data_IF_164763107816
#
_entry.id   IF_164763107816
#
_cell.length_a   1.000
_cell.length_b   1.000
_cell.length_c   1.000
_cell.angle_alpha   90.00
_cell.angle_beta   90.00
_cell.angle_gamma   90.00
#
_symmetry.space_group_name_H-M   'P 1'
#
loop_
_entity.id
_entity.type
_entity.pdbx_description
1 polymer ?
#
# COMPACT_ATOMS: atom_id res chain seq x y z
N UNK A 1 16.85 -7.58 1.69
CA UNK A 1 16.55 -6.49 2.65
C UNK A 1 14.51 -6.76 2.20
N UNK A 2 14.25 -6.91 3.87
CA UNK A 2 12.34 -6.76 4.11
C UNK A 2 12.27 -5.44 3.86
N UNK A 3 11.86 -5.04 2.81
CA UNK A 3 11.05 -3.69 2.37
C UNK A 3 9.37 -3.62 3.83
N UNK A 4 9.91 -2.19 3.25
CA UNK A 4 8.72 -1.76 4.31
C UNK A 4 7.13 -1.45 3.69
N UNK A 5 6.33 -1.39 4.32
CA UNK A 5 4.93 -0.80 3.68
C UNK A 5 4.88 0.88 4.44
N UNK A 6 5.02 1.53 3.61
CA UNK A 6 3.92 2.96 3.70
C UNK A 6 3.01 3.04 2.94
N UNK A 7 2.08 3.79 4.29
CA UNK A 7 2.25 4.31 5.60
C UNK A 7 2.31 3.52 6.48
N UNK A 8 2.80 3.35 7.94
CA UNK A 8 3.25 2.60 8.96
C UNK A 8 1.89 1.38 9.20
N UNK A 9 2.01 0.28 9.15
CA UNK A 9 0.89 -0.18 10.13
C UNK A 9 0.27 0.47 10.91
N UNK A 10 -1.38 0.63 10.20
CA UNK A 10 -2.28 1.50 10.96
C UNK A 10 -2.55 2.33 10.06
N UNK A 11 -1.86 2.66 9.52
CA UNK A 11 -2.10 4.29 8.38
C UNK A 11 -2.53 4.01 7.49
N UNK A 12 -3.11 4.70 6.27
CA UNK A 12 -3.58 4.13 4.76
C UNK A 12 -3.47 5.29 4.12
N UNK A 13 -3.53 5.51 3.22
CA UNK A 13 -3.41 6.73 2.21
C UNK A 13 -4.55 7.05 1.94
N UNK A 14 -5.25 8.19 1.45
CA UNK A 14 -6.59 8.38 0.77
C UNK A 14 -6.06 8.40 -0.54
N UNK A 15 -7.94 7.87 -1.01
CA UNK A 15 -8.08 7.82 -2.77
C UNK A 15 -7.52 8.76 -3.60
N UNK A 16 -7.35 10.54 -2.90
CA UNK A 16 -6.78 11.32 -3.39
C UNK A 16 -5.40 11.72 -3.59
N UNK A 17 -5.04 10.93 -2.77
CA UNK A 17 -3.56 11.33 -2.99
C UNK A 17 -2.79 10.70 -4.48
N UNK A 18 -2.48 9.34 -4.54
CA UNK A 18 -2.17 8.20 -5.68
C UNK A 18 -2.63 7.72 -6.56
N UNK A 19 -2.42 7.64 -7.88
CA UNK A 19 -2.82 6.42 -8.68
C UNK A 19 -2.50 5.19 -8.88
N UNK A 20 -1.26 5.37 -8.36
CA UNK A 20 -0.07 3.57 -8.11
C UNK A 20 0.84 3.61 -6.92
N UNK A 21 1.11 2.67 -7.13
CA UNK A 21 2.36 2.23 -5.74
C UNK A 21 3.29 2.80 -6.58
N UNK A 22 4.07 2.76 -7.50
CA UNK A 22 5.16 3.28 -7.52
C UNK A 22 5.32 5.07 -7.61
N UNK A 23 3.98 5.40 -7.42
CA UNK A 23 3.92 6.71 -7.56
C UNK A 23 4.55 7.41 -6.04
N UNK A 24 3.35 7.11 -5.41
CA UNK A 24 3.27 6.86 -3.80
C UNK A 24 4.38 6.51 -3.20
N UNK A 25 5.13 5.63 -3.94
CA UNK A 25 6.92 5.21 -3.64
C UNK A 25 7.67 6.17 -3.66
N UNK A 26 8.13 6.70 -4.88
CA UNK A 26 8.72 7.66 -5.38
C UNK A 26 8.82 8.66 -4.50
N UNK A 27 7.30 9.62 -4.18
CA UNK A 27 7.22 10.61 -3.61
C UNK A 27 7.58 10.48 -2.05
N UNK A 28 7.89 9.53 -1.33
CA UNK A 28 8.75 9.51 -0.43
C UNK A 28 9.65 8.56 -0.16
N UNK A 29 10.69 9.43 -1.47
CA UNK A 29 12.25 8.86 -1.59
C UNK A 29 12.30 7.42 -1.44
N UNK A 30 11.42 6.48 -1.45
CA UNK A 30 11.44 4.93 -1.54
C UNK A 30 10.61 4.24 -3.09
N UNK A 31 11.46 3.23 -2.93
CA UNK A 31 11.06 2.15 -4.63
C UNK A 31 10.00 1.25 -4.14
N UNK A 32 9.07 1.09 -5.07
CA UNK A 32 7.66 -0.18 -5.10
C UNK A 32 8.49 -1.06 -4.66
N UNK A 33 8.50 -2.50 -4.05
CA UNK A 33 8.88 -3.52 -4.00
C UNK A 33 7.52 -4.73 -4.01
N UNK A 34 7.16 -5.50 -4.83
CA UNK A 34 6.72 -6.99 -4.77
C UNK A 34 7.22 -7.79 -4.24
N UNK A 35 6.00 -7.74 -2.75
CA UNK A 35 6.36 -9.01 -1.75
C UNK A 35 6.83 -8.57 -0.59
N UNK A 36 7.26 -6.93 -0.14
CA UNK A 36 7.90 -6.43 0.84
C UNK A 36 6.30 -6.14 2.16
N UNK A 37 5.54 -5.88 2.03
CA UNK A 37 4.62 -6.40 2.87
C UNK A 37 4.43 -8.03 2.82
N UNK A 38 4.08 -8.85 4.17
CA UNK A 38 3.99 -10.20 4.30
C UNK A 38 3.27 -10.95 2.87
N UNK A 39 2.75 -10.41 2.73
CA UNK A 39 2.22 -11.16 1.19
C UNK A 39 1.49 -10.30 0.19
N UNK A 40 2.79 -9.17 -0.44
CA UNK A 40 2.23 -9.07 -1.63
C UNK A 40 2.68 -7.53 -1.87
N UNK A 41 2.60 -6.59 -2.81
CA UNK A 41 2.22 -5.52 -3.23
C UNK A 41 1.96 -4.05 -2.45
N UNK A 42 0.54 -4.40 -2.37
CA UNK A 42 -0.44 -3.34 -1.73
C UNK A 42 -1.51 -4.10 -0.92
N UNK A 43 -2.23 -3.85 -0.05
CA UNK A 43 -3.34 -4.00 0.76
C UNK A 43 -4.11 -2.93 0.74
N UNK A 44 -5.52 -3.28 0.37
CA UNK A 44 -6.46 -2.62 0.16
C UNK A 44 -7.57 -2.57 1.24
N UNK A 45 -8.52 -1.99 1.59
CA UNK A 45 -8.96 -1.90 2.68
C UNK A 45 -10.55 -0.87 2.22
N UNK A 46 -11.58 -1.17 2.27
CA UNK A 46 -12.94 -0.69 1.62
C UNK A 46 -13.26 0.92 2.41
N UNK A 47 -12.57 0.85 3.51
CA UNK A 47 -12.19 2.10 4.21
C UNK A 47 -11.19 2.60 5.06
N UNK A 48 -10.63 3.80 5.44
CA UNK A 48 -9.45 4.53 6.29
C UNK A 48 -9.48 3.93 7.45
N UNK A 49 -10.78 3.89 8.16
CA UNK A 49 -10.93 3.41 9.67
C UNK A 49 -10.34 1.79 9.33
N UNK A 50 -10.58 0.76 8.86
CA UNK A 50 -10.24 -0.54 8.61
C UNK A 50 -8.51 -0.79 8.68
N UNK A 51 -7.74 0.64 8.67
CA UNK A 51 -6.51 0.22 8.43
C UNK A 51 -6.03 0.72 9.91
N UNK A 52 -6.94 0.78 10.66
CA UNK A 52 -6.58 0.99 11.91
C UNK A 52 -6.78 -0.66 13.25
N UNK A 53 -7.72 -1.34 12.39
CA UNK A 53 -8.14 -2.57 12.98
C UNK A 53 -8.09 -3.80 12.52
N UNK A 54 -6.20 -4.22 12.75
CA UNK A 54 -5.91 -5.10 12.08
C UNK A 54 -6.66 -6.65 11.64
N UNK A 55 -7.54 -6.81 12.71
CA UNK A 55 -8.76 -7.99 12.69
C UNK A 55 -9.55 -7.55 11.20
N UNK A 56 -9.57 -6.25 10.64
CA UNK A 56 -10.47 -6.46 9.18
C UNK A 56 -9.47 -5.70 8.58
N UNK A 57 -8.58 -6.65 7.95
CA UNK A 57 -7.36 -6.13 7.00
C UNK A 57 -7.88 -7.14 6.03
N UNK A 58 -8.31 -6.80 5.25
CA UNK A 58 -8.86 -7.75 4.01
C UNK A 58 -7.74 -8.37 3.54
N UNK A 59 -7.77 -9.56 2.51
CA UNK A 59 -6.38 -10.02 1.53
C UNK A 59 -6.10 -9.18 1.16
N UNK A 60 -4.03 -9.67 1.52
CA UNK A 60 -3.60 -9.08 0.82
C UNK A 60 -3.36 -9.62 -0.57
N UNK A 61 -3.17 -8.54 -1.58
CA UNK A 61 -3.42 -8.82 -2.94
C UNK A 61 -1.96 -8.36 -3.97
N UNK A 62 -0.95 -9.34 -4.67
CA UNK A 62 0.15 -9.14 -5.19
C UNK A 62 -0.10 -8.98 -6.51
N UNK A 63 0.17 -7.40 -7.17
CA UNK A 63 0.15 -6.24 -7.98
C UNK A 63 1.19 -5.77 -8.66
N UNK A 64 1.04 -5.43 -9.55
CA UNK A 64 2.71 -4.84 -10.13
C UNK A 64 2.32 -2.93 -9.36
N UNK A 65 3.42 -2.90 -9.70
CA UNK A 65 3.83 -1.30 -8.86
C UNK A 65 3.26 -0.02 -9.73
N UNK A 66 3.45 -0.32 -11.18
CA UNK A 66 3.05 0.17 -12.01
C UNK A 66 1.53 0.31 -12.59
N UNK A 67 0.56 -0.63 -11.58
CA UNK A 67 -0.59 -0.91 -11.66
C UNK A 67 -1.67 0.29 -10.91
N UNK A 68 -3.00 0.36 -11.74
CA UNK A 68 -3.63 1.72 -10.75
C UNK A 68 -4.56 0.93 -9.69
N UNK A 69 -4.72 1.96 -8.64
CA UNK A 69 -5.30 1.68 -7.60
C UNK A 69 -6.23 1.21 -7.78
N UNK A 70 -7.13 0.18 -7.20
CA UNK A 70 -9.01 -0.06 -7.78
C UNK A 70 -9.28 0.94 -6.80
N UNK A 71 -9.90 2.42 -6.98
CA UNK A 71 -10.06 3.14 -5.68
C UNK A 71 -11.77 3.33 -5.94
N UNK A 72 -12.32 2.71 -6.65
CA UNK A 72 -13.98 2.88 -7.37
C UNK A 72 -14.46 2.32 -5.64
N UNK A 73 -14.37 0.98 -4.99
CA UNK A 73 -14.33 -0.16 -3.94
C UNK A 73 -13.77 0.41 -2.86
N UNK A 74 -12.24 1.00 -3.01
CA UNK A 74 -11.82 1.35 -1.62
C UNK A 74 -11.58 2.77 -1.52
N UNK A 75 -11.23 3.08 0.06
CA UNK A 75 -11.05 4.15 0.16
C UNK A 75 -9.70 4.53 1.21
N UNK A 76 -9.26 3.43 1.20
CA UNK A 76 -7.50 3.17 2.09
C UNK A 76 -6.83 2.35 1.02
N UNK A 77 -5.21 2.63 1.19
CA UNK A 77 -4.54 1.67 0.45
C UNK A 77 -3.36 2.07 1.23
N UNK A 78 -2.45 0.17 1.48
CA UNK A 78 -0.76 0.68 1.48
C UNK A 78 -0.22 0.02 0.47
N UNK A 79 1.23 0.70 0.44
CA UNK A 79 2.17 0.15 -0.82
C UNK A 79 3.46 -0.46 0.26
N UNK A 80 3.65 -0.99 -0.49
CA UNK A 80 5.04 -1.65 -0.30
C UNK A 80 6.41 -1.05 -0.64
N UNK A 81 7.27 -0.71 -0.13
CA UNK A 81 8.35 0.34 -0.78
C UNK A 81 9.60 -0.11 0.17
N UNK A 82 10.59 -0.44 -0.82
CA UNK A 82 11.91 -0.75 -0.31
C UNK A 82 12.21 0.87 0.27
N UNK A 83 13.18 0.55 1.29
CA UNK A 83 13.88 1.85 1.46
C UNK A 83 15.33 1.50 1.04
N UNK A 84 15.65 2.40 -0.12
CA UNK A 84 16.91 2.49 -0.70
C UNK A 84 17.87 2.71 0.32
N UNK A 85 18.79 1.34 0.87
CA UNK A 85 19.84 1.54 1.67
C UNK A 85 20.98 2.59 1.54
#
# INVERSE_FOLDING_TARGET
MAGSCTPTFLECFDKTEFSTCQVQCEAVGSTCAENACADGTYMIYSNVEECKVVELAGPVISRRCDEAIEWQVNTGARCCCEQVP
#
